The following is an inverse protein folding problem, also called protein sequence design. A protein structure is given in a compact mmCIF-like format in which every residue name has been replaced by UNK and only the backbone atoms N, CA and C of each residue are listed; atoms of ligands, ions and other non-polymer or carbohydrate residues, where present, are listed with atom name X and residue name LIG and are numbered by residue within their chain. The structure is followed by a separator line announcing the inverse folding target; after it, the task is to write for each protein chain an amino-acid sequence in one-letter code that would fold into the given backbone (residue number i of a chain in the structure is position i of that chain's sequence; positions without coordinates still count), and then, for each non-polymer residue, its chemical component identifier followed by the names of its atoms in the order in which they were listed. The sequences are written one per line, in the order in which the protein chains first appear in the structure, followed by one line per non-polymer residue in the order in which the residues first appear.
data_IF_889849401176
#
_entry.id   IF_889849401176
#
_cell.length_a   1.000
_cell.length_b   1.000
_cell.length_c   1.000
_cell.angle_alpha   90.00
_cell.angle_beta   90.00
_cell.angle_gamma   90.00
#
_symmetry.space_group_name_H-M   'P 1'
#
loop_
_entity.id
_entity.type
_entity.pdbx_description
1 polymer ?
#
# COMPACT_ATOMS: atom_id res chain seq x y z
N UNK A 1 22.30 17.39 -23.88
CA UNK A 1 21.49 15.91 -23.75
C UNK A 1 19.93 16.62 -23.46
N UNK A 2 19.23 15.97 -23.91
CA UNK A 2 17.85 16.34 -23.77
C UNK A 2 17.37 15.96 -22.09
N UNK A 3 16.94 17.38 -21.31
CA UNK A 3 16.81 17.26 -19.92
C UNK A 3 15.33 16.19 -19.67
N UNK A 4 15.86 15.20 -19.10
CA UNK A 4 14.58 14.00 -18.74
C UNK A 4 13.20 15.02 -18.21
N UNK A 5 11.95 14.03 -18.71
CA UNK A 5 10.67 14.83 -18.45
C UNK A 5 10.19 14.83 -17.08
N UNK A 6 11.14 13.75 -16.16
CA UNK A 6 10.94 13.87 -14.87
C UNK A 6 12.36 13.31 -14.15
N UNK A 7 12.28 14.52 -13.09
CA UNK A 7 13.35 14.19 -12.86
C UNK A 7 13.34 14.39 -10.85
N UNK A 8 14.32 14.05 -10.45
CA UNK A 8 14.40 13.74 -8.80
C UNK A 8 14.96 14.53 -8.12
N UNK A 9 14.44 15.19 -6.92
CA UNK A 9 15.22 16.34 -6.34
C UNK A 9 15.00 16.30 -4.74
N UNK A 10 15.62 17.47 -3.80
CA UNK A 10 15.41 17.05 -2.97
C UNK A 10 13.97 17.38 -1.82
N UNK A 11 12.73 17.80 -3.34
CA UNK A 11 11.11 17.81 -2.83
C UNK A 11 10.53 16.61 -3.00
N UNK A 12 11.07 15.72 -4.54
CA UNK A 12 10.27 14.60 -4.89
C UNK A 12 10.37 14.59 -6.65
N UNK A 13 9.65 14.05 -7.11
CA UNK A 13 9.42 13.76 -8.31
C UNK A 13 9.13 14.85 -9.44
N UNK A 14 9.91 15.72 -9.88
CA UNK A 14 9.60 16.71 -10.46
C UNK A 14 9.10 17.00 -12.20
N UNK A 15 8.37 17.31 -12.33
CA UNK A 15 8.18 17.62 -13.68
C UNK A 15 8.19 19.55 -14.23
N UNK A 16 9.29 19.68 -14.26
CA UNK A 16 9.56 21.01 -14.88
C UNK A 16 8.72 21.78 -15.31
N UNK A 17 8.40 20.99 -16.66
CA UNK A 17 7.46 21.90 -17.68
C UNK A 17 6.34 21.99 -17.35
N UNK A 18 5.56 21.00 -16.27
CA UNK A 18 4.37 21.65 -15.79
C UNK A 18 4.07 22.31 -14.59
N UNK A 19 5.25 22.23 -13.91
CA UNK A 19 5.34 22.55 -12.15
C UNK A 19 4.84 21.80 -11.40
N UNK A 20 5.15 20.87 -11.60
CA UNK A 20 4.49 19.95 -10.31
C UNK A 20 4.74 18.90 -9.73
N UNK A 21 4.93 17.99 -8.93
CA UNK A 21 5.83 17.25 -8.68
C UNK A 21 4.92 16.16 -8.23
N UNK A 22 5.32 14.45 -8.31
CA UNK A 22 4.78 13.43 -8.04
C UNK A 22 5.06 12.61 -6.89
N UNK A 23 4.07 12.33 -5.75
CA UNK A 23 4.32 12.07 -4.55
C UNK A 23 5.59 12.79 -3.89
N UNK A 24 5.28 13.90 -3.97
CA UNK A 24 6.52 14.92 -3.14
C UNK A 24 6.78 14.48 -1.74
N UNK A 25 7.99 14.66 -1.10
CA UNK A 25 8.33 14.31 0.22
C UNK A 25 8.22 15.37 1.13
N UNK A 26 8.48 16.55 0.70
CA UNK A 26 8.28 17.70 0.71
C UNK A 26 7.02 19.10 0.41
N UNK A 27 6.99 19.69 1.40
CA UNK A 27 5.72 21.04 0.66
C UNK A 27 5.77 21.69 -0.61
N UNK A 28 5.40 21.47 -1.12
CA UNK A 28 5.31 22.03 -2.66
C UNK A 28 4.00 22.65 -2.93
N UNK A 29 4.01 23.38 -4.42
CA UNK A 29 2.60 24.16 -4.71
C UNK A 29 1.63 23.06 -5.18
N UNK A 30 1.70 22.44 -5.86
CA UNK A 30 1.15 21.19 -7.33
C UNK A 30 2.10 19.85 -6.77
N UNK A 31 0.89 19.00 -6.61
CA UNK A 31 1.00 17.52 -6.09
C UNK A 31 0.33 16.35 -6.80
N UNK A 32 0.39 15.84 -7.74
CA UNK A 32 -0.13 14.40 -7.93
C UNK A 32 0.35 13.26 -7.14
N UNK A 33 -0.36 12.91 -6.46
CA UNK A 33 -0.65 12.18 -5.63
C UNK A 33 -0.86 10.89 -6.20
N UNK A 34 -0.62 9.13 -5.82
CA UNK A 34 -0.51 7.98 -6.73
C UNK A 34 -1.51 7.18 -5.63
N UNK A 35 -1.79 7.04 -4.35
CA UNK A 35 -1.95 6.45 -3.04
C UNK A 35 -2.19 7.24 -1.93
N UNK A 36 -2.79 6.64 -0.88
CA UNK A 36 -2.78 7.05 0.19
C UNK A 36 -2.57 6.71 1.47
N UNK A 37 -1.08 6.20 1.40
CA UNK A 37 -0.09 5.95 2.26
C UNK A 37 0.90 7.25 2.70
N UNK A 38 1.33 6.97 3.95
CA UNK A 38 2.18 8.35 4.57
C UNK A 38 3.51 8.70 3.87
N UNK A 39 3.94 7.70 3.16
CA UNK A 39 5.19 7.99 2.30
C UNK A 39 5.21 8.34 1.03
N UNK A 40 3.74 8.50 1.16
CA UNK A 40 3.50 8.84 -0.75
C UNK A 40 2.35 10.30 -0.69
N UNK A 41 1.63 10.58 0.53
CA UNK A 41 0.57 11.23 0.41
C UNK A 41 1.05 11.97 1.76
N UNK A 42 1.97 13.05 1.93
CA UNK A 42 2.21 13.89 2.54
C UNK A 42 1.54 15.33 3.10
N UNK A 43 1.51 15.38 4.57
CA UNK A 43 0.70 17.26 4.48
C UNK A 43 1.74 18.35 4.10
N UNK A 44 1.28 19.40 3.47
CA UNK A 44 1.78 20.79 3.47
C UNK A 44 1.49 20.95 2.08
N UNK A 45 1.07 20.34 1.24
CA UNK A 45 1.10 20.61 -0.59
C UNK A 45 0.15 21.84 -0.37
N UNK A 46 0.11 23.01 -0.99
CA UNK A 46 -0.88 23.52 -1.66
C UNK A 46 -2.10 23.12 -2.43
N UNK A 47 -1.97 22.60 -3.49
CA UNK A 47 -3.14 21.53 -4.10
C UNK A 47 -2.51 20.37 -4.48
N UNK A 48 -3.70 19.47 -4.43
CA UNK A 48 -3.59 18.01 -4.48
C UNK A 48 -4.78 17.56 -5.52
N UNK A 49 -3.48 16.46 -6.38
CA UNK A 49 -4.57 15.48 -7.72
C UNK A 49 -4.52 14.65 -7.37
N UNK A 50 -5.82 13.55 -7.59
CA UNK A 50 -5.64 12.11 -6.83
C UNK A 50 -6.46 11.57 -7.56
N UNK A 51 -6.58 10.31 -7.88
CA UNK A 51 -7.61 9.82 -8.25
C UNK A 51 -8.92 9.72 -7.47
N UNK A 52 -10.39 10.22 -7.52
CA UNK A 52 -11.02 10.64 -6.97
C UNK A 52 -11.78 9.35 -5.55
N UNK A 53 -11.49 8.22 -6.22
CA UNK A 53 -11.66 7.19 -4.81
C UNK A 53 -10.60 7.17 -3.85
N UNK A 54 -9.80 8.18 -3.98
CA UNK A 54 -8.30 7.95 -2.99
C UNK A 54 -8.51 9.51 -2.54
N UNK A 55 -9.51 10.65 -2.74
CA UNK A 55 -9.67 11.81 -2.16
C UNK A 55 -10.59 11.78 -0.87
N UNK A 56 -11.27 10.69 -0.47
CA UNK A 56 -11.36 10.64 1.18
C UNK A 56 -10.48 9.99 1.93
N UNK A 57 -9.83 9.54 1.56
CA UNK A 57 -8.74 9.12 2.29
C UNK A 57 -7.97 9.63 2.93
N UNK A 58 -7.07 10.47 1.83
CA UNK A 58 -6.11 11.84 1.76
C UNK A 58 -7.02 12.88 2.59
N UNK A 59 -8.06 12.67 2.54
CA UNK A 59 -9.22 13.81 3.54
C UNK A 59 -8.89 13.09 5.08
N UNK A 60 -9.22 12.07 5.11
CA UNK A 60 -9.01 11.65 6.62
C UNK A 60 -7.88 11.51 7.36
N UNK A 61 -6.85 11.26 6.22
CA UNK A 61 -5.43 11.56 7.24
C UNK A 61 -4.52 12.38 7.13
N UNK A 62 -5.00 13.61 5.70
CA UNK A 62 -4.74 14.85 6.21
C UNK A 62 -5.24 16.31 6.69
N UNK A 63 -6.65 15.87 6.71
CA UNK A 63 -7.71 16.97 7.65
C UNK A 63 -8.52 17.70 6.05
N UNK A 64 -8.71 18.78 6.33
CA UNK A 64 -8.93 19.77 4.89
C UNK A 64 -7.74 20.02 4.29
N UNK A 65 -7.50 19.31 2.95
CA UNK A 65 -6.72 19.72 2.46
C UNK A 65 -7.36 20.35 0.94
N UNK A 66 -7.26 21.22 0.02
CA UNK A 66 -7.01 21.62 -1.07
C UNK A 66 -6.92 20.02 -1.94
N UNK A 67 -7.94 19.47 -2.78
CA UNK A 67 -7.97 18.21 -3.34
C UNK A 67 -8.82 18.12 -4.33
N UNK A 68 -7.85 17.69 -5.65
CA UNK A 68 -9.08 17.75 -6.79
C UNK A 68 -8.88 15.87 -6.96
N UNK A 69 -9.90 15.06 -7.14
CA UNK A 69 -10.46 13.92 -8.18
C UNK A 69 -10.12 13.75 -9.31
N UNK A 70 -9.81 13.26 -10.18
CA UNK A 70 -9.62 12.68 -11.43
C UNK A 70 -10.22 11.14 -11.37
N UNK A 71 -10.62 11.02 -12.71
CA UNK A 71 -11.55 9.76 -13.23
C UNK A 71 -10.53 9.18 -13.88
N UNK A 72 -10.24 7.66 -13.79
CA UNK A 72 -9.47 6.97 -14.40
C UNK A 72 -9.68 7.04 -16.02
N UNK A 73 -8.16 6.87 -16.53
CA UNK A 73 -8.38 7.18 -17.98
C UNK A 73 -7.92 8.89 -18.08
N UNK A 74 -8.73 9.57 -17.38
CA UNK A 74 -9.28 11.49 -17.73
C UNK A 74 -7.63 11.87 -18.16
N UNK A 75 -7.71 12.08 -19.42
CA UNK A 75 -6.62 13.50 -19.36
C UNK A 75 -6.81 14.48 -19.54
N UNK A 76 -5.63 15.22 -18.31
CA UNK A 76 -5.94 16.79 -18.68
C UNK A 76 -4.37 17.54 -18.07
N UNK A 77 -4.38 18.36 -18.42
CA UNK A 77 -3.16 19.15 -19.20
C UNK A 77 -2.93 20.01 -17.95
N UNK A 78 -1.25 20.35 -17.59
CA UNK A 78 -0.99 21.33 -16.64
C UNK A 78 0.24 21.93 -17.73
N UNK A 79 0.24 23.16 -18.17
CA UNK A 79 1.87 23.26 -18.36
C UNK A 79 1.73 23.05 -20.12
N UNK A 80 0.72 22.71 -20.71
CA UNK A 80 1.06 21.52 -22.04
C UNK A 80 1.64 20.20 -21.61
N UNK A 81 1.80 19.56 -20.44
CA UNK A 81 2.24 18.29 -20.46
C UNK A 81 0.54 17.73 -20.24
N UNK A 82 0.44 16.82 -20.59
CA UNK A 82 -0.52 15.66 -20.48
C UNK A 82 -0.30 14.83 -19.08
N UNK A 83 -1.40 14.90 -18.31
CA UNK A 83 -1.20 13.41 -17.27
C UNK A 83 -2.72 13.09 -17.54
N UNK A 84 -2.40 11.57 -16.97
CA UNK A 84 -3.43 10.80 -16.86
C UNK A 84 -3.53 9.53 -15.75
N UNK A 85 -4.59 9.04 -14.96
CA UNK A 85 -4.41 8.31 -13.71
C UNK A 85 -4.70 6.81 -14.41
N UNK A 86 -3.90 5.60 -13.52
CA UNK A 86 -4.29 4.04 -14.23
C UNK A 86 -4.33 3.64 -12.85
N UNK A 87 -4.68 2.66 -12.90
CA UNK A 87 -4.98 1.82 -11.41
C UNK A 87 -3.70 0.95 -11.39
N UNK A 88 -3.13 1.13 -9.93
CA UNK A 88 -1.88 0.68 -9.83
C UNK A 88 -2.22 -1.12 -9.09
N UNK A 89 -3.85 -0.93 -8.27
CA UNK A 89 -3.40 -2.01 -7.99
C UNK A 89 -3.59 -2.69 -6.55
N UNK A 90 -2.50 -2.06 -5.84
CA UNK A 90 -2.19 -2.08 -4.41
C UNK A 90 -2.97 -1.85 -3.16
N UNK A 91 -3.85 -0.57 -3.33
CA UNK A 91 -4.84 -0.91 -2.73
C UNK A 91 -5.74 0.01 -3.04
N UNK A 92 -6.83 0.38 -2.48
CA UNK A 92 -8.15 1.34 -3.10
C UNK A 92 -7.74 2.75 -3.43
N UNK A 93 -8.08 2.99 -4.47
CA UNK A 93 -7.48 4.69 -5.24
C UNK A 93 -6.41 4.22 -5.61
N UNK A 94 -5.05 3.38 -5.68
CA UNK A 94 -4.28 3.80 -6.05
C UNK A 94 -3.61 4.03 -7.63
N UNK A 95 -2.83 4.64 -7.67
CA UNK A 95 -2.83 5.15 -9.46
C UNK A 95 -1.62 4.78 -9.58
N UNK A 96 -0.88 4.26 -11.09
CA UNK A 96 0.26 4.89 -11.81
C UNK A 96 -0.02 6.53 -12.33
N UNK A 97 0.76 7.35 -12.22
CA UNK A 97 0.62 8.17 -12.97
C UNK A 97 1.46 8.46 -14.28
N UNK A 98 0.90 8.85 -15.57
CA UNK A 98 0.86 8.88 -16.89
C UNK A 98 1.61 10.27 -17.23
N UNK A 99 2.67 10.48 -17.63
CA UNK A 99 3.17 11.49 -17.72
C UNK A 99 3.47 11.54 -19.40
N UNK A 100 3.05 12.52 -20.31
CA UNK A 100 3.32 12.71 -21.76
C UNK A 100 3.84 14.21 -22.20
N UNK A 101 4.64 14.65 -22.83
CA UNK A 101 5.09 15.81 -23.22
C UNK A 101 6.34 15.55 -24.66
N UNK A 102 5.58 15.91 -25.71
CA UNK A 102 6.15 16.12 -27.07
C UNK A 102 6.63 14.83 -27.87
N UNK A 103 5.34 13.91 -27.24
CA UNK A 103 5.43 12.53 -27.78
C UNK A 103 6.34 11.09 -26.82
N UNK A 104 7.06 11.83 -26.27
CA UNK A 104 7.55 11.49 -24.56
C UNK A 104 6.94 11.26 -23.84
N UNK A 105 6.84 9.29 -23.37
CA UNK A 105 6.05 9.28 -22.52
C UNK A 105 6.26 8.31 -21.20
N UNK A 106 6.06 8.92 -20.11
CA UNK A 106 6.75 8.57 -19.10
C UNK A 106 5.39 7.65 -17.91
N UNK A 107 5.73 6.71 -17.21
CA UNK A 107 4.72 6.09 -15.92
C UNK A 107 5.23 5.92 -14.94
N UNK A 108 5.40 6.88 -13.65
CA UNK A 108 5.33 6.78 -12.50
C UNK A 108 4.48 5.52 -11.73
N UNK A 109 4.77 4.36 -11.05
CA UNK A 109 3.80 3.50 -10.92
C UNK A 109 3.28 3.62 -9.12
N UNK A 110 4.14 4.74 -8.72
CA UNK A 110 3.77 4.30 -6.94
C UNK A 110 3.85 3.28 -6.68
N UNK A 111 3.29 2.67 -5.95
CA UNK A 111 3.21 1.59 -5.30
C UNK A 111 2.15 0.42 -6.04
N UNK A 112 2.40 -0.78 -6.28
CA UNK A 112 1.78 -1.89 -7.12
C UNK A 112 1.66 -2.73 -7.07
N UNK A 113 0.54 -3.54 -7.44
CA UNK A 113 0.09 -5.12 -7.22
C UNK A 113 -0.39 -5.54 -8.53
N UNK A 114 0.20 -6.56 -9.55
CA UNK A 114 -0.36 -7.11 -10.64
C UNK A 114 -1.44 -7.97 -10.25
N UNK A 115 -1.35 -8.74 -9.12
CA UNK A 115 -2.38 -9.98 -9.01
C UNK A 115 -3.50 -8.86 -8.03
N UNK A 116 -5.05 -9.14 -8.49
CA UNK A 116 -6.35 -8.70 -8.28
C UNK A 116 -6.69 -9.59 -6.76
N UNK A 117 -6.62 -8.48 -6.00
CA UNK A 117 -6.87 -8.49 -4.75
C UNK A 117 -8.39 -8.53 -4.38
N UNK A 118 -9.33 -8.10 -5.37
CA UNK A 118 -10.80 -8.15 -5.28
C UNK A 118 -11.33 -7.45 -4.59
N UNK A 119 -10.27 -6.38 -3.91
CA UNK A 119 -11.15 -4.93 -3.51
C UNK A 119 -10.64 -3.76 -4.48
N UNK A 120 -9.41 -3.27 -4.48
CA UNK A 120 -8.81 -2.53 -5.37
C UNK A 120 -9.31 -2.52 -7.04
N UNK A 121 -9.17 -1.86 -7.25
CA UNK A 121 -9.32 -1.77 -9.11
C UNK A 121 -8.05 -2.43 -9.70
N UNK A 122 -7.95 -2.98 -10.17
CA UNK A 122 -7.30 -4.03 -10.83
C UNK A 122 -5.96 -3.44 -11.46
N UNK A 123 -4.57 -3.84 -11.78
CA UNK A 123 -3.60 -3.35 -12.32
C UNK A 123 -3.66 -3.24 -13.43
N UNK A 124 -3.09 -2.17 -14.43
CA UNK A 124 -3.55 -1.56 -15.80
C UNK A 124 -2.13 -1.93 -16.74
N UNK A 125 -1.64 -2.34 -17.54
CA UNK A 125 -0.51 -2.07 -18.09
C UNK A 125 -0.62 -1.29 -19.05
N UNK A 126 0.10 0.36 -18.67
CA UNK A 126 0.59 1.58 -19.27
C UNK A 126 2.22 1.20 -20.60
N UNK A 127 1.61 1.57 -21.63
CA UNK A 127 2.62 1.62 -22.38
C UNK A 127 3.38 3.11 -22.27
N UNK A 128 4.92 2.90 -22.11
CA UNK A 128 5.71 4.08 -21.67
C UNK A 128 6.69 3.68 -22.24
N UNK A 129 7.83 4.88 -22.76
CA UNK A 129 8.99 5.39 -23.05
C UNK A 129 9.98 4.87 -21.32
N UNK A 130 9.74 5.38 -20.70
CA UNK A 130 10.74 5.01 -19.34
C UNK A 130 9.68 4.88 -18.31
N UNK A 131 9.82 4.14 -17.65
CA UNK A 131 9.53 3.36 -16.46
C UNK A 131 10.12 3.78 -14.95
N UNK A 132 8.88 4.42 -13.96
CA UNK A 132 9.53 4.77 -12.76
C UNK A 132 9.22 3.31 -11.59
N UNK A 133 9.43 3.08 -11.43
CA UNK A 133 8.91 1.67 -10.72
C UNK A 133 9.29 1.46 -9.21
N UNK A 134 8.74 1.07 -8.12
CA UNK A 134 9.13 0.69 -7.19
C UNK A 134 10.09 -0.87 -7.02
N UNK A 135 10.25 -1.24 -6.30
CA UNK A 135 11.29 -2.82 -6.32
C UNK A 135 11.45 -2.74 -4.63
N UNK A 136 9.98 -2.91 -3.90
CA UNK A 136 9.83 -3.02 -2.72
C UNK A 136 10.49 -4.37 -1.91
N UNK A 137 9.76 -5.83 -3.01
CA UNK A 137 10.27 -7.16 -2.88
C UNK A 137 10.91 -7.48 -4.14
N UNK A 138 12.28 -6.65 -4.48
CA UNK A 138 12.78 -6.69 -5.75
C UNK A 138 14.00 -7.65 -5.67
N UNK A 139 13.44 -8.99 -4.84
CA UNK A 139 14.41 -10.18 -4.95
C UNK A 139 13.83 -11.67 -5.64
N UNK A 140 14.33 -12.18 -5.89
CA UNK A 140 14.10 -13.85 -6.66
C UNK A 140 13.41 -14.64 -5.09
N UNK A 141 14.24 -14.55 -4.08
CA UNK A 141 13.19 -14.90 -3.21
C UNK A 141 11.74 -14.20 -2.43
N UNK A 142 11.14 -13.04 -2.93
CA UNK A 142 10.15 -13.33 -3.15
C UNK A 142 9.12 -13.39 -4.22
N UNK A 143 8.33 -14.61 -3.67
CA UNK A 143 7.38 -15.19 -4.90
C UNK A 143 5.60 -15.28 -3.67
N UNK A 144 4.64 -14.83 -4.35
CA UNK A 144 3.75 -14.96 -3.56
C UNK A 144 3.17 -16.19 -3.44
N UNK A 145 2.27 -16.92 -2.72
CA UNK A 145 1.63 -17.63 -2.61
C UNK A 145 0.15 -17.70 -2.27
N UNK A 146 -0.87 -17.41 -3.79
CA UNK A 146 -2.27 -17.24 -4.02
C UNK A 146 -3.36 -16.58 -3.46
N UNK A 147 -3.43 -15.64 -3.00
CA UNK A 147 -4.43 -14.69 -2.23
C UNK A 147 -5.22 -15.75 -1.10
N UNK A 148 -5.77 -16.80 -2.04
CA UNK A 148 -7.39 -17.84 -1.67
C UNK A 148 -6.39 -18.42 -0.54
N UNK A 149 -5.35 -19.19 -0.61
CA UNK A 149 -4.56 -20.32 -0.34
C UNK A 149 -4.48 -19.67 1.66
N UNK A 150 -3.49 -18.39 0.93
CA UNK A 150 -3.26 -17.78 2.51
C UNK A 150 -4.83 -17.40 2.96
N UNK A 151 -5.64 -16.88 2.83
CA UNK A 151 -6.53 -16.63 3.19
C UNK A 151 -7.53 -17.51 3.78
N UNK A 152 -7.37 -19.35 3.30
CA UNK A 152 -7.87 -20.40 3.86
C UNK A 152 -7.08 -20.32 4.99
N UNK A 153 -5.71 -20.36 5.26
CA UNK A 153 -4.59 -20.64 6.08
C UNK A 153 -4.90 -19.86 7.59
N UNK A 154 -5.62 -18.26 7.03
CA UNK A 154 -5.76 -17.46 8.56
C UNK A 154 -7.36 -17.95 8.92
N UNK A 155 -8.01 -18.19 7.97
CA UNK A 155 -9.48 -18.77 8.15
C UNK A 155 -9.44 -20.17 9.34
N UNK A 156 -8.65 -21.24 9.18
CA UNK A 156 -8.28 -22.32 9.64
C UNK A 156 -7.66 -21.86 10.75
N UNK A 157 -6.43 -21.11 10.96
CA UNK A 157 -6.14 -20.57 12.11
C UNK A 157 -6.87 -19.86 13.03
N UNK A 158 -7.60 -19.18 12.87
CA UNK A 158 -8.93 -18.44 13.63
C UNK A 158 -9.82 -19.34 13.92
N UNK A 159 -10.12 -20.34 13.28
CA UNK A 159 -11.00 -21.51 13.90
C UNK A 159 -10.58 -22.51 14.81
N UNK A 160 -9.26 -23.22 14.94
CA UNK A 160 -8.44 -23.60 15.43
C UNK A 160 -8.26 -22.75 17.09
N UNK A 161 -7.61 -21.13 17.18
CA UNK A 161 -7.57 -20.94 18.28
C UNK A 161 -9.41 -21.11 18.86
N UNK A 162 -10.44 -20.94 18.52
CA UNK A 162 -11.63 -20.25 18.35
C UNK A 162 -11.72 -21.80 19.43
N UNK A 163 -11.64 -22.61 18.90
CA UNK A 163 -12.01 -24.74 19.63
C UNK A 163 -10.98 -23.92 20.70
N UNK A 164 -10.22 -23.48 21.34
CA UNK A 164 -9.44 -23.51 22.25
C UNK A 164 -9.73 -22.06 22.90
N UNK A 165 -10.44 -21.88 22.58
CA UNK A 165 -11.27 -20.64 23.46
C UNK A 165 -10.41 -19.17 23.37
N UNK A 166 -9.71 -19.40 22.51
CA UNK A 166 -8.55 -17.80 22.74
C UNK A 166 -8.84 -17.00 21.41
N UNK A 167 -8.54 -15.78 22.17
CA UNK A 167 -8.99 -14.80 20.82
C UNK A 167 -7.55 -14.41 19.59
N UNK A 168 -8.06 -14.47 18.58
CA UNK A 168 -6.97 -14.19 17.50
C UNK A 168 -6.47 -13.03 17.18
N UNK A 169 -5.43 -12.19 17.24
CA UNK A 169 -5.08 -10.87 16.98
C UNK A 169 -4.26 -11.08 15.69
N UNK A 170 -4.94 -10.49 14.69
CA UNK A 170 -4.19 -10.38 13.60
C UNK A 170 -3.79 -9.02 12.77
N UNK A 171 -2.56 -8.95 13.01
CA UNK A 171 -1.96 -7.61 12.18
C UNK A 171 -1.64 -7.08 10.77
N UNK A 172 -2.03 -6.31 10.49
CA UNK A 172 -2.33 -5.96 8.99
C UNK A 172 -2.38 -4.14 9.10
N UNK A 173 -1.27 -3.63 8.14
CA UNK A 173 -1.69 -2.03 8.16
C UNK A 173 -3.26 -2.11 7.76
N UNK A 174 -3.47 -0.44 8.71
CA UNK A 174 -4.72 -0.18 8.95
C UNK A 174 -5.42 0.16 7.39
N UNK A 175 -4.77 1.10 6.48
CA UNK A 175 -5.19 1.06 5.15
C UNK A 175 -4.36 0.27 4.28
N UNK A 176 -5.20 -0.58 3.28
CA UNK A 176 -5.11 -1.47 2.34
C UNK A 176 -5.00 -2.84 3.05
N UNK A 177 -3.87 -3.14 3.48
CA UNK A 177 -3.88 -4.64 4.13
C UNK A 177 -5.03 -5.36 5.35
N UNK A 178 -5.56 -4.12 5.78
CA UNK A 178 -6.64 -4.50 7.10
C UNK A 178 -8.15 -4.53 6.00
N UNK A 179 -8.12 -4.12 5.36
CA UNK A 179 -9.69 -3.90 4.12
C UNK A 179 -9.13 -5.34 3.54
N UNK A 180 -8.28 -5.37 3.55
CA UNK A 180 -8.07 -6.99 2.13
C UNK A 180 -8.41 -8.08 2.75
N UNK A 181 -7.98 -8.36 3.95
CA UNK A 181 -8.34 -9.10 5.05
C UNK A 181 -9.60 -9.25 5.91
N UNK A 182 -10.36 -8.14 5.84
CA UNK A 182 -11.96 -7.86 6.02
C UNK A 182 -12.35 -8.70 5.52
N UNK A 183 -12.31 -8.77 3.91
CA UNK A 183 -13.08 -9.00 2.78
C UNK A 183 -13.03 -10.68 2.97
N UNK A 184 -12.45 -11.17 2.97
CA UNK A 184 -11.90 -12.37 2.82
C UNK A 184 -12.05 -13.30 4.29
N UNK A 185 -12.36 -12.91 5.62
CA UNK A 185 -12.25 -13.47 6.60
C UNK A 185 -13.78 -14.06 6.61
N UNK A 186 -13.99 -15.31 7.25
CA UNK A 186 -15.23 -16.11 7.14
C UNK A 186 -15.86 -15.90 8.37
N UNK A 187 -17.20 -15.31 8.23
CA UNK A 187 -18.00 -14.90 9.46
C UNK A 187 -18.70 -15.70 10.05
N UNK A 188 -18.47 -16.81 9.33
CA UNK A 188 -19.25 -18.55 10.06
C UNK A 188 -18.39 -18.62 10.96
N UNK A 189 -17.07 -18.08 10.90
CA UNK A 189 -16.16 -18.89 12.09
C UNK A 189 -16.77 -18.15 13.79
N UNK A 190 -16.68 -17.07 13.17
CA UNK A 190 -16.97 -15.81 14.22
C UNK A 190 -17.11 -14.60 14.42
N UNK A 191 -17.31 -13.31 15.14
CA UNK A 191 -17.21 -11.93 14.81
C UNK A 191 -15.98 -11.44 14.81
N UNK A 192 -16.11 -10.57 14.09
CA UNK A 192 -14.91 -9.52 13.63
C UNK A 192 -14.99 -8.74 14.42
N UNK A 193 -13.47 -8.16 15.02
CA UNK A 193 -13.28 -6.88 15.87
C UNK A 193 -12.37 -6.16 15.22
N UNK A 194 -12.41 -4.81 15.57
CA UNK A 194 -11.55 -3.80 14.97
C UNK A 194 -10.90 -2.90 15.66
N UNK A 195 -9.43 -2.90 15.80
CA UNK A 195 -8.62 -1.42 16.21
C UNK A 195 -9.22 -0.17 16.27
N UNK A 196 -9.31 0.75 16.79
CA UNK A 196 -10.15 1.95 16.07
C UNK A 196 -9.38 2.41 14.55
N UNK A 197 -8.09 2.39 14.35
CA UNK A 197 -7.46 3.48 13.44
C UNK A 197 -7.79 2.33 12.19
N UNK A 198 -8.13 0.96 12.09
CA UNK A 198 -8.72 0.23 11.11
C UNK A 198 -9.88 0.65 11.06
N UNK A 199 -11.09 0.50 11.75
CA UNK A 199 -12.43 1.18 12.17
C UNK A 199 -12.61 2.30 11.56
N UNK A 200 -12.05 3.17 11.36
CA UNK A 200 -11.84 4.46 11.15
C UNK A 200 -12.03 4.86 9.69
N UNK A 201 -10.59 3.77 9.04
CA UNK A 201 -10.42 3.42 7.75
C UNK A 201 -11.32 2.86 6.90
N UNK A 202 -11.68 1.70 7.62
CA UNK A 202 -12.95 0.93 7.18
C UNK A 202 -13.91 1.70 6.95
N UNK A 203 -14.68 2.39 7.92
CA UNK A 203 -15.59 3.36 7.33
C UNK A 203 -15.43 4.57 6.66
N UNK A 204 -14.58 4.81 6.12
CA UNK A 204 -14.45 5.88 5.13
C UNK A 204 -14.14 4.96 3.47
N UNK A 205 -14.14 3.71 3.91
CA UNK A 205 -14.11 2.53 2.50
C UNK A 205 -15.36 2.40 2.13
N UNK A 206 -16.07 2.03 3.16
CA UNK A 206 -17.65 1.28 3.17
C UNK A 206 -18.35 1.87 2.18
N UNK A 207 -18.38 3.27 1.94
CA UNK A 207 -18.89 3.35 0.48
C UNK A 207 -18.89 2.94 -1.11
N UNK A 208 -17.59 2.50 -1.00
CA UNK A 208 -16.51 2.33 -1.85
C UNK A 208 -17.03 0.45 -2.50
N UNK A 209 -16.64 -0.01 -0.98
CA UNK A 209 -16.39 -1.74 -0.91
C UNK A 209 -17.22 -2.06 0.28
N UNK A 210 -17.85 -3.69 -0.13
CA UNK A 210 -19.00 -4.43 1.34
C UNK A 210 -17.68 -5.01 1.62
N UNK A 211 -17.94 -4.59 2.96
CA UNK A 211 -16.85 -5.45 3.96
C UNK A 211 -18.12 -5.90 4.99
N UNK A 212 -17.71 -7.05 5.54
CA UNK A 212 -18.21 -7.62 6.76
C UNK A 212 -18.60 -7.13 8.03
N UNK A 213 -19.54 -7.21 8.45
CA UNK A 213 -19.67 -6.47 9.91
C UNK A 213 -18.79 -6.55 10.64
N UNK A 214 -18.20 -5.46 11.46
CA UNK A 214 -17.66 -5.20 12.15
C UNK A 214 -17.63 -4.45 13.52
N UNK A 215 -16.98 -4.86 14.70
CA UNK A 215 -17.26 -4.42 16.09
C UNK A 215 -15.27 -3.48 16.38
N UNK A 216 -16.03 -2.30 16.46
CA UNK A 216 -14.66 -2.03 17.03
C UNK A 216 -14.46 -1.85 18.41
N UNK A 217 -13.32 -2.26 19.20
CA UNK A 217 -12.57 -2.56 20.10
C UNK A 217 -12.66 -1.32 21.32
N UNK A 218 -13.35 -1.03 22.15
CA UNK A 218 -13.75 0.31 22.94
C UNK A 218 -13.44 -0.05 24.30
N UNK A 219 -13.15 0.58 25.23
CA UNK A 219 -13.02 0.53 26.85
C UNK A 219 -14.10 -0.50 27.62
N UNK A 220 -15.42 0.09 26.89
CA UNK A 220 -16.01 -1.13 27.08
C UNK A 220 -16.44 -2.67 26.90
N UNK A 221 -15.78 -2.85 25.62
CA UNK A 221 -15.50 -4.12 25.42
C UNK A 221 -15.30 -5.39 26.39
N UNK A 222 -15.77 -5.78 26.86
CA UNK A 222 -15.38 -6.93 27.85
C UNK A 222 -14.24 -8.16 27.22
N UNK A 223 -13.43 -8.89 28.00
CA UNK A 223 -12.22 -9.76 27.89
C UNK A 223 -13.60 -11.22 26.68
N UNK A 224 -14.57 -11.70 27.94
CA UNK A 224 -15.31 -12.67 27.43
C UNK A 224 -15.77 -12.32 25.77
N UNK A 225 -16.36 -11.45 25.38
CA UNK A 225 -16.74 -11.09 24.25
C UNK A 225 -15.44 -11.05 22.93
N UNK A 226 -14.11 -11.03 23.38
CA UNK A 226 -13.42 -11.27 22.36
C UNK A 226 -13.10 -12.88 22.41
N UNK A 227 -12.97 -13.50 22.89
CA UNK A 227 -13.02 -14.82 23.19
C UNK A 227 -13.48 -15.82 21.59
N UNK A 228 -12.88 -16.57 21.24
CA UNK A 228 -12.91 -17.35 20.32
C UNK A 228 -12.95 -16.43 19.01
N UNK A 229 -12.93 -15.30 19.11
CA UNK A 229 -12.99 -14.45 17.75
C UNK A 229 -11.61 -13.46 17.68
N UNK A 230 -11.67 -12.88 16.10
CA UNK A 230 -10.88 -11.74 15.51
C UNK A 230 -10.68 -11.05 15.74
N UNK A 231 -9.56 -10.15 16.12
CA UNK A 231 -9.14 -8.78 16.17
C UNK A 231 -7.94 -8.45 15.15
N UNK A 232 -8.70 -7.76 14.06
CA UNK A 232 -7.96 -7.54 13.45
C UNK A 232 -7.34 -5.57 14.35
N UNK A 233 -5.77 -5.61 13.94
CA UNK A 233 -5.34 -4.70 14.71
C UNK A 233 -3.80 -4.34 13.86
N UNK A 234 -2.91 -3.19 14.01
CA UNK A 234 -2.29 -2.56 13.20
C UNK A 234 -1.26 -2.89 14.03
N UNK A 235 0.09 -2.92 13.01
CA UNK A 235 1.33 -3.49 12.95
C UNK A 235 1.66 -2.72 14.64
N UNK A 236 1.95 -1.25 15.00
CA UNK A 236 2.13 -0.43 15.97
C UNK A 236 1.56 -1.02 17.30
N UNK A 237 0.00 -1.87 17.58
CA UNK A 237 -0.97 -2.42 18.45
C UNK A 237 0.23 -3.36 19.28
N UNK A 238 0.88 -4.32 18.64
CA UNK A 238 2.23 -5.27 19.26
C UNK A 238 2.75 -5.24 20.18
N UNK A 239 2.39 -5.55 21.25
CA UNK A 239 3.23 -5.41 22.29
C UNK A 239 2.78 -3.97 23.55
N UNK A 240 1.24 -3.40 22.75
CA UNK A 240 1.02 -2.36 23.90
C UNK A 240 0.05 -2.74 24.93
N UNK A 241 -0.38 -2.25 25.89
CA UNK A 241 -1.12 -2.57 26.74
C UNK A 241 -2.87 -2.64 26.12
N UNK A 242 -2.76 -2.21 24.94
CA UNK A 242 -4.46 -2.62 24.69
C UNK A 242 -4.57 -4.09 24.33
N UNK A 243 -3.54 -4.33 23.58
CA UNK A 243 -3.44 -5.81 23.18
C UNK A 243 -4.18 -6.95 24.66
N UNK A 244 -3.82 -6.48 25.73
CA UNK A 244 -3.44 -7.27 27.07
C UNK A 244 -4.86 -7.51 27.42
N UNK A 245 -5.72 -6.98 27.40
CA UNK A 245 -7.27 -7.16 27.73
C UNK A 245 -8.04 -8.57 27.01
N UNK A 246 -7.29 -8.85 26.09
CA UNK A 246 -7.52 -9.32 25.25
C UNK A 246 -7.24 -11.13 25.55
N UNK A 247 -6.48 -11.63 26.48
CA UNK A 247 -5.61 -13.11 27.02
C UNK A 247 -7.05 -13.86 28.09
N UNK A 248 -6.75 -14.76 27.18
CA UNK A 248 -5.93 -15.46 26.38
C UNK A 248 -5.40 -15.10 24.92
N UNK A 249 -4.86 -14.76 24.19
CA UNK A 249 -4.64 -14.95 23.16
C UNK A 249 -3.54 -15.11 22.04
N UNK A 250 -3.83 -15.41 20.81
CA UNK A 250 -2.80 -15.91 20.10
C UNK A 250 -2.19 -14.99 18.35
N UNK A 251 -1.23 -14.51 18.33
CA UNK A 251 -0.83 -13.39 17.28
C UNK A 251 -0.29 -13.91 16.24
N UNK A 252 -1.17 -12.92 15.28
CA UNK A 252 -0.71 -13.74 13.72
C UNK A 252 -0.38 -11.96 12.94
N UNK A 253 0.21 -12.15 12.19
CA UNK A 253 0.96 -11.19 11.19
C UNK A 253 0.78 -11.49 9.86
N UNK A 254 0.16 -10.63 8.91
CA UNK A 254 -0.10 -10.43 7.11
C UNK A 254 0.83 -9.51 6.81
N UNK A 255 1.61 -9.69 6.17
CA UNK A 255 2.98 -8.76 5.67
C UNK A 255 3.74 -9.67 4.19
N UNK A 256 4.04 -9.25 3.49
CA UNK A 256 5.20 -10.13 2.43
C UNK A 256 6.20 -10.43 3.27
N UNK A 257 7.09 -9.49 4.01
CA UNK A 257 8.10 -9.68 5.02
C UNK A 257 7.83 -11.12 5.49
N UNK A 258 7.02 -11.97 5.82
CA UNK A 258 6.54 -12.99 6.35
C UNK A 258 7.41 -14.14 5.79
N UNK A 259 7.73 -14.01 4.46
CA UNK A 259 8.45 -15.02 3.61
C UNK A 259 9.58 -15.45 4.42
N UNK A 260 10.40 -14.36 5.25
CA UNK A 260 11.51 -14.82 5.93
C UNK A 260 11.62 -14.95 6.80
N UNK A 261 12.25 -16.18 7.91
CA UNK A 261 11.86 -16.13 9.49
C UNK A 261 12.38 -15.51 10.04
N UNK A 262 13.38 -14.51 9.64
CA UNK A 262 14.20 -13.37 10.79
C UNK A 262 13.39 -12.44 10.75
N UNK A 263 12.58 -11.89 9.89
CA UNK A 263 11.61 -11.04 10.14
C UNK A 263 10.27 -11.31 11.06
N UNK A 264 9.41 -12.63 11.20
CA UNK A 264 8.78 -13.51 12.10
C UNK A 264 9.52 -13.49 13.45
N UNK A 265 10.59 -13.95 13.57
CA UNK A 265 11.34 -13.61 15.08
C UNK A 265 11.60 -11.95 15.27
N UNK A 266 11.98 -11.33 14.73
CA UNK A 266 11.85 -9.71 15.19
C UNK A 266 10.38 -9.50 15.40
N UNK A 267 9.43 -9.78 15.04
CA UNK A 267 8.29 -9.14 15.36
C UNK A 267 7.35 -9.85 16.58
N UNK A 268 8.00 -10.92 16.59
CA UNK A 268 7.96 -11.86 17.72
C UNK A 268 6.22 -11.85 18.00
N UNK A 269 5.40 -12.32 16.51
CA UNK A 269 4.11 -13.05 16.71
C UNK A 269 3.91 -14.49 16.82
N UNK A 270 3.22 -15.37 16.89
CA UNK A 270 3.29 -16.64 16.95
C UNK A 270 3.46 -16.96 15.46
N UNK A 271 2.56 -16.58 14.89
CA UNK A 271 2.16 -17.15 13.26
C UNK A 271 2.77 -15.80 12.17
N UNK A 272 2.77 -16.07 11.04
CA UNK A 272 3.55 -14.75 10.14
C UNK A 272 2.46 -15.65 9.23
N UNK A 273 1.55 -14.38 8.36
CA UNK A 273 1.24 -15.14 6.58
C UNK A 273 1.73 -14.34 5.67
N UNK A 274 2.25 -14.99 4.84
CA UNK A 274 2.72 -13.62 3.30
C UNK A 274 1.44 -13.50 2.85
N UNK A 275 1.32 -12.32 2.57
CA UNK A 275 0.14 -11.38 2.52
C UNK A 275 1.11 -10.10 2.20
N UNK A 276 1.29 -9.86 0.91
CA UNK A 276 1.73 -8.60 0.11
C UNK A 276 0.79 -7.54 -0.24
N UNK A 277 0.78 -6.63 -0.66
CA UNK A 277 0.05 -5.43 -1.34
C UNK A 277 0.82 -4.83 -2.06
N UNK A 278 2.23 -5.16 -2.16
CA UNK A 278 3.27 -5.11 -3.71
C UNK A 278 3.15 -6.28 -4.76
N UNK A 279 4.05 -5.77 -5.83
CA UNK A 279 4.42 -6.98 -6.32
C UNK A 279 5.46 -7.84 -6.21
N UNK A 280 5.24 -9.37 -5.87
CA UNK A 280 6.48 -9.76 -6.13
C UNK A 280 7.43 -9.56 -7.65
N UNK A 281 8.63 -10.60 -7.15
CA UNK A 281 9.59 -10.38 -8.06
C UNK A 281 8.99 -10.85 -9.39
N UNK A 282 8.79 -11.68 -10.00
CA UNK A 282 7.30 -12.09 -11.00
C UNK A 282 7.13 -10.80 -11.55
N UNK A 283 6.34 -10.52 -10.69
CA UNK A 283 5.42 -9.24 -10.98
C UNK A 283 5.54 -7.85 -11.51
N UNK A 284 7.02 -7.90 -10.40
CA UNK A 284 7.68 -6.67 -11.31
C UNK A 284 8.59 -7.11 -12.41
N UNK A 285 8.76 -7.95 -12.90
CA UNK A 285 9.51 -8.26 -14.35
C UNK A 285 8.35 -8.48 -15.11
N UNK A 286 7.12 -8.72 -14.99
CA UNK A 286 6.34 -8.92 -15.71
C UNK A 286 5.73 -7.78 -16.55
N UNK A 287 5.40 -6.42 -15.46
CA UNK A 287 5.20 -5.15 -15.50
C UNK A 287 6.00 -4.21 -16.31
N UNK A 288 7.17 -4.52 -16.29
CA UNK A 288 8.42 -3.57 -17.26
C UNK A 288 8.26 -4.21 -18.73
N UNK A 289 8.32 -5.47 -18.65
CA UNK A 289 8.33 -5.95 -19.85
C UNK A 289 6.57 -5.72 -21.08
N UNK A 290 6.13 -5.82 -19.93
CA UNK A 290 4.52 -5.46 -20.72
C UNK A 290 4.16 -3.97 -21.27
N UNK A 291 5.06 -3.07 -20.45
CA UNK A 291 5.11 -1.35 -21.07
C UNK A 291 5.92 -0.72 -21.77
N UNK A 292 6.56 -2.06 -22.45
CA UNK A 292 7.42 -1.74 -23.37
C UNK A 292 8.61 -0.61 -23.51
N UNK A 293 8.55 -0.32 -22.04
CA UNK A 293 9.77 0.93 -21.48
C UNK A 293 11.68 0.63 -21.81
N UNK A 294 11.92 0.86 -22.61
CA UNK A 294 13.11 1.13 -22.46
C UNK A 294 14.51 1.34 -21.14
N UNK A 295 13.82 2.20 -20.73
CA UNK A 295 14.60 2.94 -19.66
C UNK A 295 13.33 2.61 -17.98
N UNK A 296 14.14 1.69 -17.23
CA UNK A 296 13.51 1.49 -15.82
C UNK A 296 14.26 2.71 -14.87
N UNK A 297 13.82 3.00 -14.16
CA UNK A 297 14.29 3.79 -13.17
C UNK A 297 13.87 3.34 -11.83
N UNK A 298 14.54 2.51 -11.01
CA UNK A 298 13.81 1.51 -9.23
C UNK A 298 14.31 2.58 -8.40
N UNK A 299 12.67 2.85 -7.76
CA UNK A 299 13.05 3.75 -6.64
C UNK A 299 13.17 2.20 -4.99
N UNK A 300 12.61 3.05 -4.41
CA UNK A 300 12.57 2.21 -2.90
C UNK A 300 13.02 0.93 -2.88
N UNK A 301 13.11 0.50 -2.09
CA UNK A 301 13.41 -1.53 -1.51
C UNK A 301 14.52 -1.76 -1.87
N UNK A 302 14.74 -3.04 -2.57
CA UNK A 302 15.57 -3.61 -3.24
C UNK A 302 16.17 -3.26 -4.32
N UNK A 303 16.28 -1.70 -4.60
CA UNK A 303 16.50 -0.99 -5.96
C UNK A 303 17.95 -0.80 -6.91
N UNK A 304 19.08 -1.13 -6.08
CA UNK A 304 20.70 -1.54 -6.40
C UNK A 304 20.80 -2.91 -6.85
N UNK A 305 19.82 -4.05 -6.28
CA UNK A 305 19.93 -5.21 -6.65
C UNK A 305 19.15 -5.37 -7.97
N UNK A 306 17.85 -5.31 -7.99
CA UNK A 306 17.35 -5.17 -9.31
C UNK A 306 17.54 -4.41 -10.42
N UNK A 307 17.84 -2.87 -10.30
CA UNK A 307 18.34 -2.14 -11.37
C UNK A 307 19.67 -3.20 -11.93
N UNK A 308 20.51 -3.49 -11.41
CA UNK A 308 21.64 -4.19 -12.11
C UNK A 308 21.21 -5.49 -12.49
N UNK A 309 20.53 -6.44 -12.36
CA UNK A 309 19.45 -7.31 -13.09
C UNK A 309 19.07 -7.21 -13.98
N UNK A 310 18.20 -6.10 -14.17
CA UNK A 310 17.73 -5.44 -15.34
C UNK A 310 19.06 -4.91 -16.36
N UNK A 311 19.93 -4.61 -16.07
CA UNK A 311 20.92 -3.86 -16.73
C UNK A 311 21.54 -5.47 -17.57
N UNK A 312 21.32 -6.50 -16.97
CA UNK A 312 21.93 -7.78 -17.27
C UNK A 312 20.79 -8.38 -18.55
N UNK A 313 19.17 -8.18 -17.92
CA UNK A 313 18.11 -8.04 -19.10
C UNK A 313 18.38 -7.53 -20.38
N UNK A 314 19.54 -6.14 -20.41
CA UNK A 314 19.43 -5.61 -21.59
C UNK A 314 18.82 -3.84 -21.77
N UNK A 315 18.13 -3.80 -20.15
CA UNK A 315 17.27 -2.52 -20.16
C UNK A 315 17.98 -1.20 -19.92
N UNK A 316 17.91 0.05 -19.99
CA UNK A 316 18.68 0.96 -19.36
C UNK A 316 18.38 1.33 -18.37
N UNK A 317 18.57 0.38 -17.26
CA UNK A 317 17.89 0.38 -15.68
C UNK A 317 19.00 1.36 -14.82
N UNK A 318 18.46 2.18 -14.29
CA UNK A 318 19.13 2.58 -13.14
C UNK A 318 18.22 3.16 -11.77
N UNK A 319 19.42 2.98 -10.83
CA UNK A 319 18.07 4.02 -9.54
C UNK A 319 17.64 5.28 -8.82
N UNK A 320 16.78 5.34 -8.22
CA UNK A 320 16.71 7.45 -8.11
C UNK A 320 16.65 6.81 -6.41
N UNK A 321 17.36 7.67 -5.75
CA UNK A 321 17.12 7.31 -4.00
C UNK A 321 15.79 8.88 -3.86
N UNK A 322 14.83 8.20 -3.22
CA UNK A 322 13.75 8.55 -2.65
C UNK A 322 13.52 8.54 -1.32
N UNK A 323 12.47 9.44 -0.55
CA UNK A 323 12.37 8.94 0.88
C UNK A 323 10.96 8.27 1.07
N UNK A 324 10.66 7.19 -0.19
CA UNK A 324 9.42 6.77 0.57
C UNK A 324 10.23 5.30 0.86
N UNK A 325 9.73 4.80 2.04
CA UNK A 325 10.03 3.89 3.37
C UNK A 325 9.74 2.67 3.18
N UNK A 326 8.45 2.70 2.23
CA UNK A 326 8.13 1.54 2.29
C UNK A 326 7.18 0.51 3.06
N UNK A 327 6.81 -0.93 2.60
CA UNK A 327 6.25 -1.69 4.44
C UNK A 327 6.54 -1.42 5.19
N UNK A 328 8.15 -1.23 5.41
CA UNK A 328 8.80 -1.16 6.94
C UNK A 328 8.73 0.45 7.32
N UNK A 329 8.48 1.05 6.71
CA UNK A 329 8.32 2.87 7.27
C UNK A 329 6.94 3.13 7.47
N UNK A 330 6.17 2.42 6.91
CA UNK A 330 5.12 2.73 7.61
C UNK A 330 4.03 2.34 9.02
N UNK A 331 5.20 1.43 9.52
CA UNK A 331 5.53 1.21 10.89
C UNK A 331 5.84 2.19 11.83
N UNK A 332 6.96 3.23 11.53
CA UNK A 332 6.80 4.37 11.95
C UNK A 332 5.95 5.56 11.62
N UNK A 333 5.26 5.66 10.66
CA UNK A 333 4.65 6.61 10.11
C UNK A 333 3.33 6.78 11.11
N UNK A 334 2.98 5.33 11.54
CA UNK A 334 1.41 5.32 12.09
C UNK A 334 1.33 5.31 13.54
N UNK A 335 3.00 5.31 13.72
CA UNK A 335 3.13 5.62 15.57
C UNK A 335 3.12 7.09 15.55
N UNK A 336 3.51 7.79 14.69
CA UNK A 336 3.65 9.25 14.81
C UNK A 336 1.82 9.80 14.53
N UNK A 337 1.19 9.35 13.84
CA UNK A 337 -0.26 9.60 13.78
C UNK A 337 -0.92 9.27 14.69
N UNK A 338 -0.70 7.64 15.77
CA UNK A 338 -1.32 7.41 16.84
C UNK A 338 -0.91 8.30 17.79
N UNK A 339 0.20 8.78 18.55
CA UNK A 339 0.64 9.90 19.12
C UNK A 339 0.13 11.13 19.21
N UNK A 340 -0.96 11.51 17.25
CA UNK A 340 -1.56 12.65 17.36
C UNK A 340 -3.31 12.60 18.15
N UNK A 341 -3.57 11.80 18.22
CA UNK A 341 -5.06 11.20 18.49
C UNK A 341 -4.89 10.90 20.29
#
# INVERSE_FOLDING_TARGET
MKEPLLAFNDKGIYCKQADVYLDPWRPVTNAIITHGHADHSRWGHQNYITHHTNVPIIKHRLGPINVTGKDWNETFTINGVKFSLHPAGHIIGSAQIRVEYKGEVWVFTGDYKTEDDGISTPYEVVKCDAFITECTFGLPAFKWTPQAEVMTDINNWWAENRAEGKTSVLFGYSLGKAQRLLKYLDTDIGKIYTHGAIENMTEVLRPMVDFPETTRVTRETKKEDLLGNIVLAPPSAHGSTWIRKMTPFVTGSASGWMAFRGARRRRAVDRGFVLSDHCDWTGLLESIKATGAEKVICTHGYSDIFSKYLIELGYDARTANTQYEGESGEMDSMREEEERE
#
